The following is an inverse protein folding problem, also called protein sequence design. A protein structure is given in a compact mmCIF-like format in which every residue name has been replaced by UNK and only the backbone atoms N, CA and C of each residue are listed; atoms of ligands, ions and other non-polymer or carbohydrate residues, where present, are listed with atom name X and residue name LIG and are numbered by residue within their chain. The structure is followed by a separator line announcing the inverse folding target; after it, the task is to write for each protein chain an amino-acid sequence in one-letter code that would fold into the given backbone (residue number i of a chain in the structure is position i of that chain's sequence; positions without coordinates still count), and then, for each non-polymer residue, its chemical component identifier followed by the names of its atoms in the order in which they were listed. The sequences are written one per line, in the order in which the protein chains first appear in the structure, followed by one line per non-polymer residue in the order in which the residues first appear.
data_IF_209665932950
#
_entry.id   IF_209665932950
#
_cell.length_a   1.000
_cell.length_b   1.000
_cell.length_c   1.000
_cell.angle_alpha   90.00
_cell.angle_beta   90.00
_cell.angle_gamma   90.00
#
_symmetry.space_group_name_H-M   'P 1'
#
loop_
_entity.id
_entity.type
_entity.pdbx_description
1 polymer ?
#
# COMPACT_ATOMS: atom_id res chain seq x y z
N UNK A 1 19.68 7.16 -12.14
CA UNK A 1 18.11 7.24 -12.84
C UNK A 1 17.45 8.25 -11.78
N UNK A 2 17.68 9.10 -11.91
CA UNK A 2 16.70 10.44 -11.32
C UNK A 2 15.29 9.79 -11.21
N UNK A 3 14.99 10.08 -10.06
CA UNK A 3 13.48 9.26 -10.32
C UNK A 3 12.70 10.94 -10.56
N UNK A 4 12.12 10.95 -11.67
CA UNK A 4 11.22 11.85 -11.75
C UNK A 4 10.01 11.19 -11.35
N UNK A 5 9.10 12.78 -10.96
CA UNK A 5 8.21 13.13 -10.17
C UNK A 5 7.14 12.01 -10.99
N UNK A 6 7.13 11.42 -12.08
CA UNK A 6 6.06 10.69 -12.80
C UNK A 6 6.08 9.85 -12.29
N UNK A 7 7.38 9.11 -12.38
CA UNK A 7 7.90 7.66 -11.82
C UNK A 7 7.67 7.62 -10.07
N UNK A 8 7.69 8.43 -9.40
CA UNK A 8 7.29 8.56 -8.15
C UNK A 8 5.89 8.08 -8.03
N UNK A 9 5.41 8.80 -8.53
CA UNK A 9 3.39 8.99 -8.76
C UNK A 9 3.35 7.42 -9.03
N UNK A 10 3.83 6.83 -10.39
CA UNK A 10 3.36 5.30 -10.32
C UNK A 10 3.96 4.50 -9.48
N UNK A 11 5.44 4.78 -9.09
CA UNK A 11 5.90 3.45 -8.18
C UNK A 11 4.62 3.81 -6.93
N UNK A 12 4.42 4.85 -6.04
CA UNK A 12 3.50 5.07 -5.14
C UNK A 12 2.02 4.28 -5.40
N UNK A 13 1.18 4.77 -6.45
CA UNK A 13 0.32 4.08 -6.66
C UNK A 13 0.37 2.79 -6.91
N UNK A 14 1.77 2.06 -7.37
CA UNK A 14 1.73 -0.16 -7.85
C UNK A 14 1.59 -0.25 -6.35
N UNK A 15 2.15 1.00 -5.39
CA UNK A 15 3.13 0.13 -4.20
C UNK A 15 1.80 0.10 -3.07
N UNK A 16 0.73 1.71 -3.18
CA UNK A 16 -0.61 1.56 -2.42
C UNK A 16 -1.76 0.78 -3.16
N UNK A 17 -1.66 -0.04 -3.82
CA UNK A 17 -2.25 -0.90 -4.55
C UNK A 17 -3.40 -1.14 -4.61
N UNK A 18 -4.58 0.69 -5.08
CA UNK A 18 -5.54 0.57 -5.00
C UNK A 18 -6.01 -0.38 -5.60
N UNK A 19 -5.59 -1.10 -6.60
CA UNK A 19 -6.67 -2.10 -7.81
C UNK A 19 -6.66 -3.31 -7.13
N UNK A 20 -5.76 -4.16 -6.26
CA UNK A 20 -6.10 -5.10 -5.73
C UNK A 20 -6.16 -4.78 -4.39
N UNK A 21 -6.81 -3.44 -3.61
CA UNK A 21 -7.67 -3.41 -2.58
C UNK A 21 -9.05 -3.64 -2.79
N UNK A 22 -9.26 -3.46 -4.48
CA UNK A 22 -11.03 -3.47 -4.62
C UNK A 22 -11.86 -4.39 -4.29
N UNK A 23 -11.21 -5.99 -3.90
CA UNK A 23 -12.09 -6.62 -3.59
C UNK A 23 -12.44 -6.74 -2.18
N UNK A 24 -11.42 -6.41 -1.30
CA UNK A 24 -10.90 -6.40 0.11
C UNK A 24 -12.01 -5.59 0.28
N UNK A 25 -11.85 -4.55 -0.76
CA UNK A 25 -12.91 -3.11 -0.29
C UNK A 25 -14.72 -3.51 -0.47
N UNK A 26 -14.92 -3.98 -1.36
CA UNK A 26 -16.46 -4.35 -2.06
C UNK A 26 -16.52 -5.48 -0.84
N UNK A 27 -16.04 -6.29 -0.21
CA UNK A 27 -15.99 -7.15 0.99
C UNK A 27 -16.38 -6.42 1.87
N UNK A 28 -15.64 -5.60 2.15
CA UNK A 28 -15.63 -5.15 3.57
C UNK A 28 -16.83 -4.00 3.70
N UNK A 29 -17.16 -3.37 2.72
CA UNK A 29 -18.37 -2.28 2.52
C UNK A 29 -19.58 -2.90 2.26
N UNK A 30 -19.88 -4.35 1.78
CA UNK A 30 -20.85 -4.96 1.30
C UNK A 30 -21.86 -4.67 3.00
N UNK A 31 -21.70 -4.74 4.21
CA UNK A 31 -22.59 -4.52 5.24
C UNK A 31 -23.07 -2.91 5.80
N UNK A 32 -22.22 -2.31 4.96
CA UNK A 32 -22.01 -0.79 5.08
C UNK A 32 -23.32 0.05 4.15
N UNK A 33 -23.73 0.87 4.99
CA UNK A 33 -24.63 1.59 4.51
C UNK A 33 -24.21 2.63 3.22
N UNK A 34 -25.07 2.92 1.37
CA UNK A 34 -24.01 3.46 0.64
C UNK A 34 -23.70 4.97 1.10
N UNK A 35 -24.59 5.48 2.05
CA UNK A 35 -24.67 6.97 1.86
C UNK A 35 -23.02 7.11 2.81
N UNK A 36 -22.87 6.08 3.59
CA UNK A 36 -21.66 5.99 4.54
C UNK A 36 -20.43 5.71 4.20
N UNK A 37 -20.65 5.28 3.01
CA UNK A 37 -19.62 4.29 2.27
C UNK A 37 -18.31 5.64 1.17
N UNK A 38 -18.64 6.57 1.26
CA UNK A 38 -17.99 7.06 0.56
C UNK A 38 -17.20 8.16 1.86
N UNK A 39 -17.58 8.41 3.08
CA UNK A 39 -17.10 8.77 4.38
C UNK A 39 -16.36 7.53 4.89
N UNK A 40 -16.21 6.69 4.66
CA UNK A 40 -15.27 5.66 4.96
C UNK A 40 -14.33 5.37 4.10
N UNK A 41 -14.61 5.42 2.69
CA UNK A 41 -13.16 5.55 1.74
C UNK A 41 -12.37 6.57 2.13
N UNK A 42 -12.83 7.51 2.01
CA UNK A 42 -12.43 8.84 2.05
C UNK A 42 -11.92 9.48 3.51
N UNK A 43 -11.73 9.00 4.45
CA UNK A 43 -11.61 8.51 6.21
C UNK A 43 -10.15 7.42 5.94
N UNK A 44 -10.70 6.73 4.87
CA UNK A 44 -9.79 5.33 5.08
C UNK A 44 -8.00 6.06 4.10
N UNK A 45 -8.72 6.42 3.25
CA UNK A 45 -7.28 7.42 1.98
C UNK A 45 -6.80 8.27 2.76
N UNK A 46 -7.39 9.17 3.92
CA UNK A 46 -7.07 10.30 4.96
C UNK A 46 -5.62 9.93 5.85
N UNK A 47 -6.58 9.33 6.30
CA UNK A 47 -5.22 8.27 7.28
C UNK A 47 -4.32 7.75 6.71
N UNK A 48 -4.35 6.82 5.55
CA UNK A 48 -3.26 6.53 4.61
C UNK A 48 -1.95 7.73 4.57
N UNK A 49 -3.22 8.82 4.08
CA UNK A 49 -2.19 10.14 3.64
C UNK A 49 -1.64 10.56 4.46
N UNK A 50 -1.98 10.69 5.80
CA UNK A 50 -1.57 11.22 7.33
C UNK A 50 -0.10 10.56 7.78
N UNK A 51 -0.52 9.19 7.34
CA UNK A 51 0.29 8.43 7.97
C UNK A 51 1.58 8.51 6.59
N UNK A 52 1.38 8.42 5.54
CA UNK A 52 2.55 9.32 4.31
C UNK A 52 3.16 10.01 4.91
N UNK A 53 2.51 11.11 5.19
CA UNK A 53 3.49 12.39 5.56
C UNK A 53 3.91 12.53 7.02
N UNK A 54 3.28 11.88 7.89
CA UNK A 54 4.47 11.67 9.00
C UNK A 54 5.37 11.08 8.68
N UNK A 55 5.44 9.85 8.07
CA UNK A 55 6.96 9.25 7.52
C UNK A 55 7.84 9.67 6.79
N UNK A 56 7.37 10.69 5.87
CA UNK A 56 8.00 11.58 5.02
C UNK A 56 8.68 12.37 5.54
N UNK A 57 8.33 13.16 6.59
CA UNK A 57 8.74 14.30 7.32
C UNK A 57 9.69 13.54 8.49
N UNK A 58 9.24 12.34 9.14
CA UNK A 58 10.15 12.11 10.60
C UNK A 58 10.77 10.73 10.22
N UNK A 59 10.15 9.92 9.14
CA UNK A 59 11.28 8.72 9.01
C UNK A 59 12.39 8.82 8.98
N UNK A 60 12.78 9.34 8.26
CA UNK A 60 14.85 9.42 8.85
C UNK A 60 14.86 9.23 10.00
N UNK A 61 14.44 10.01 10.95
CA UNK A 61 14.87 10.20 12.36
C UNK A 61 14.54 9.49 13.02
N UNK A 62 13.01 8.71 12.61
CA UNK A 62 12.74 7.96 13.63
C UNK A 62 13.31 6.49 13.25
N UNK A 63 13.64 6.16 12.16
CA UNK A 63 14.71 5.02 11.65
C UNK A 63 16.08 5.27 12.27
N UNK A 64 16.48 6.31 12.62
CA UNK A 64 18.08 6.55 13.44
C UNK A 64 17.58 6.56 15.01
N UNK A 65 16.82 6.67 14.95
CA UNK A 65 16.48 6.68 17.00
C UNK A 65 16.53 5.08 16.84
N UNK A 66 15.66 4.72 16.63
CA UNK A 66 15.33 2.87 15.97
C UNK A 66 16.43 2.17 15.94
N UNK A 67 17.28 2.87 15.20
CA UNK A 67 18.71 2.04 15.18
C UNK A 67 18.55 1.14 13.35
N UNK A 68 17.55 1.77 12.56
CA UNK A 68 17.08 1.02 11.48
C UNK A 68 17.38 1.46 10.32
N UNK A 69 18.23 0.82 9.73
CA UNK A 69 18.77 1.36 8.06
C UNK A 69 17.22 1.32 6.89
N UNK A 70 17.57 1.79 6.15
CA UNK A 70 16.54 1.80 5.25
C UNK A 70 16.61 0.32 4.12
N UNK A 71 17.96 -0.53 4.31
CA UNK A 71 17.80 -1.80 3.73
C UNK A 71 17.08 -2.21 4.42
N UNK A 72 16.87 -2.68 6.04
CA UNK A 72 16.37 -3.05 6.79
C UNK A 72 14.79 -2.59 6.50
N UNK A 73 14.16 -1.10 6.62
CA UNK A 73 12.99 -1.31 5.83
C UNK A 73 12.75 -1.66 4.45
N UNK A 74 13.12 -1.77 3.63
CA UNK A 74 13.36 -2.28 2.60
C UNK A 74 12.71 -3.81 2.31
N UNK A 75 14.01 -4.48 3.14
CA UNK A 75 13.67 -5.88 3.45
C UNK A 75 12.63 -6.32 4.15
N UNK A 76 12.01 -5.54 5.31
CA UNK A 76 11.10 -5.86 5.85
C UNK A 76 9.28 -5.51 5.06
N UNK A 77 9.42 -4.26 4.17
CA UNK A 77 8.68 -4.10 3.45
C UNK A 77 8.51 -5.29 2.81
N UNK A 78 9.61 -5.44 1.74
CA UNK A 78 9.47 -6.46 0.75
C UNK A 78 9.31 -7.84 1.39
N UNK A 79 9.38 -8.54 2.87
CA UNK A 79 8.60 -9.36 3.29
C UNK A 79 7.06 -9.73 3.39
N UNK A 80 6.78 -8.35 4.06
CA UNK A 80 5.46 -7.89 4.40
C UNK A 80 4.83 -7.92 2.53
N UNK A 81 4.87 -7.51 1.95
CA UNK A 81 4.46 -6.85 0.28
C UNK A 81 4.20 -8.58 0.13
N UNK A 82 5.37 -9.23 0.49
CA UNK A 82 5.44 -11.07 -0.45
C UNK A 82 4.36 -11.36 0.41
N UNK A 83 3.80 -11.68 1.70
CA UNK A 83 2.76 -12.39 2.42
C UNK A 83 1.59 -11.61 1.78
N UNK A 84 1.56 -10.35 1.69
CA UNK A 84 0.41 -9.96 0.95
C UNK A 84 -0.40 -10.34 -0.53
N UNK A 85 0.80 -10.46 -1.21
CA UNK A 85 1.18 -10.75 -2.28
C UNK A 85 0.86 -12.35 -2.66
N UNK A 86 1.30 -13.52 -1.68
CA UNK A 86 0.90 -14.62 -1.59
C UNK A 86 -0.58 -15.19 -1.22
N UNK A 87 -0.96 -13.99 -0.25
CA UNK A 87 -2.48 -14.25 0.23
C UNK A 87 -3.13 -14.23 -0.83
N UNK A 88 -2.69 -12.94 -1.86
CA UNK A 88 -3.97 -12.94 -3.25
C UNK A 88 -3.97 -13.99 -4.17
N UNK A 89 -2.60 -14.56 -3.97
CA UNK A 89 -2.87 -15.80 -5.24
C UNK A 89 -3.21 -16.83 -4.55
N UNK A 90 -2.90 -17.23 -3.54
CA UNK A 90 -3.01 -18.37 -3.06
C UNK A 90 -4.40 -18.37 -2.26
N UNK A 91 -5.34 -17.67 -2.48
CA UNK A 91 -6.52 -17.57 -1.45
C UNK A 91 -6.74 -18.02 -0.55
N UNK A 92 -6.09 -18.65 0.73
CA UNK A 92 -6.88 -19.60 1.68
C UNK A 92 -8.30 -19.09 1.99
N UNK A 93 -9.17 -19.88 2.03
CA UNK A 93 -10.12 -19.81 2.01
C UNK A 93 -10.65 -19.34 3.70
N UNK A 94 -9.64 -20.09 4.37
CA UNK A 94 -9.67 -19.75 6.13
C UNK A 94 -9.21 -19.03 6.43
N UNK A 95 -9.13 -17.86 7.59
CA UNK A 95 -8.54 -16.89 8.02
C UNK A 95 -7.54 -17.49 9.18
N UNK A 96 -6.03 -16.74 9.06
CA UNK A 96 -5.48 -16.51 9.88
C UNK A 96 -5.31 -15.67 10.65
N UNK A 97 -6.02 -14.54 10.74
CA UNK A 97 -6.86 -13.86 11.69
C UNK A 97 -8.68 -14.47 11.37
N UNK A 98 -8.83 -14.81 12.68
CA UNK A 98 -10.47 -15.91 13.03
C UNK A 98 -11.24 -14.65 12.54
N UNK A 99 -12.43 -15.42 11.81
CA UNK A 99 -13.70 -14.50 11.63
C UNK A 99 -13.53 -12.98 12.11
N UNK A 100 -14.20 -12.33 10.70
CA UNK A 100 -14.51 -11.08 10.44
C UNK A 100 -15.33 -10.57 12.01
N UNK A 101 -15.35 -10.07 12.81
CA UNK A 101 -16.48 -10.03 13.64
C UNK A 101 -17.70 -9.27 13.26
N UNK A 102 -18.71 -9.71 13.06
CA UNK A 102 -19.61 -9.29 12.56
C UNK A 102 -20.00 -7.56 13.53
N UNK A 103 -20.13 -6.81 12.96
CA UNK A 103 -19.98 -5.52 13.35
C UNK A 103 -18.97 -4.40 12.34
N UNK A 104 -19.21 -3.33 12.71
CA UNK A 104 -18.73 -1.90 11.86
C UNK A 104 -16.88 -2.22 11.81
N UNK A 105 -15.84 -2.06 10.93
CA UNK A 105 -14.41 -2.21 11.03
C UNK A 105 -14.08 -1.57 11.79
N UNK A 106 -14.13 -1.42 13.46
CA UNK A 106 -13.17 -0.44 13.77
C UNK A 106 -12.24 -0.69 14.68
N UNK A 107 -11.62 -1.98 14.60
CA UNK A 107 -10.51 -2.87 15.28
C UNK A 107 -9.37 -2.60 14.50
N UNK A 108 -9.30 -2.84 13.33
CA UNK A 108 -7.95 -3.26 12.36
C UNK A 108 -8.00 -2.08 11.73
N UNK A 109 -7.34 -0.98 11.35
CA UNK A 109 -6.82 0.07 10.10
C UNK A 109 -6.60 -0.85 8.85
N UNK A 110 -7.77 -0.69 8.28
CA UNK A 110 -7.79 -1.46 6.93
C UNK A 110 -6.26 -0.15 6.07
N UNK A 111 -6.08 1.17 6.64
CA UNK A 111 -4.47 1.86 6.57
C UNK A 111 -3.34 0.96 6.51
N UNK A 112 -3.70 0.37 7.51
CA UNK A 112 -2.38 -0.54 8.19
C UNK A 112 -2.67 -2.02 8.43
N UNK A 113 -2.40 -2.51 7.02
CA UNK A 113 -1.75 -3.00 6.07
C UNK A 113 -1.74 -2.72 4.46
N UNK A 114 -2.59 -2.24 4.09
CA UNK A 114 -3.13 -2.13 3.12
C UNK A 114 -2.79 -1.62 1.99
N UNK A 115 -2.45 0.30 2.33
CA UNK A 115 -2.65 1.35 1.65
C UNK A 115 -1.28 1.89 2.02
N UNK A 116 -1.13 1.96 3.39
CA UNK A 116 0.16 2.56 3.93
C UNK A 116 0.79 1.63 4.54
N UNK A 117 1.35 0.77 3.37
CA UNK A 117 1.99 -0.40 4.26
C UNK A 117 3.24 -0.84 4.20
N UNK A 118 3.93 -1.36 4.61
CA UNK A 118 5.59 -1.36 4.76
C UNK A 118 6.24 -0.97 3.72
N UNK A 119 5.86 -1.33 2.32
CA UNK A 119 6.84 -1.05 1.44
C UNK A 119 6.04 0.68 0.73
N UNK A 120 5.12 1.10 1.27
CA UNK A 120 4.68 2.70 0.87
C UNK A 120 5.61 3.48 1.74
N UNK A 121 6.11 3.04 2.91
CA UNK A 121 6.42 3.62 4.10
C UNK A 121 7.73 3.58 3.69
N UNK A 122 8.26 2.48 3.10
CA UNK A 122 9.56 2.07 2.58
C UNK A 122 9.79 3.17 1.37
N UNK A 123 9.21 3.16 0.19
CA UNK A 123 9.24 3.65 -1.10
C UNK A 123 9.49 5.45 -0.65
N UNK A 124 8.56 5.89 -0.04
CA UNK A 124 8.50 7.46 0.96
C UNK A 124 10.15 7.69 1.53
N UNK A 125 10.04 7.12 2.71
CA UNK A 125 11.56 7.14 3.30
C UNK A 125 12.99 7.11 2.17
N UNK A 126 12.55 6.21 1.71
CA UNK A 126 13.53 6.27 0.15
C UNK A 126 13.64 6.98 -0.88
N UNK A 127 12.20 7.86 -1.11
CA UNK A 127 12.49 9.12 -1.77
C UNK A 127 13.05 10.40 -1.61
N UNK A 128 13.01 10.50 -0.33
CA UNK A 128 13.35 11.66 1.25
C UNK A 128 14.64 11.85 1.01
N UNK A 129 15.05 10.24 1.33
CA UNK A 129 16.61 10.39 1.65
C UNK A 129 17.25 10.76 -0.01
N UNK A 130 16.99 10.27 -0.90
CA UNK A 130 17.50 10.23 -2.27
C UNK A 130 17.09 11.90 -2.69
N UNK A 131 16.35 12.94 -1.72
CA UNK A 131 16.55 14.02 -2.73
C UNK A 131 15.84 14.84 -1.29
N UNK A 132 16.19 15.11 -0.20
CA UNK A 132 15.56 16.24 0.56
C UNK A 132 15.07 17.54 0.64
N UNK A 133 16.01 18.09 -0.52
CA UNK A 133 15.54 19.16 -1.05
C UNK A 133 14.24 19.61 -1.47
N UNK A 134 13.91 18.24 -2.07
CA UNK A 134 12.70 18.19 -3.30
C UNK A 134 11.41 17.81 -2.14
N UNK A 135 11.15 18.10 -0.87
CA UNK A 135 10.31 17.39 0.09
C UNK A 135 8.75 18.01 -0.29
N UNK A 136 8.63 19.09 -1.40
CA UNK A 136 6.75 19.79 -1.46
C UNK A 136 6.87 19.08 -3.18
N UNK A 137 7.61 18.63 -3.82
CA UNK A 137 7.38 17.92 -4.87
C UNK A 137 6.94 16.23 -4.62
N UNK A 138 7.64 15.74 -3.60
CA UNK A 138 7.21 14.22 -2.79
C UNK A 138 5.68 14.36 -1.84
N UNK A 139 5.72 15.48 -1.50
CA UNK A 139 4.37 15.86 -0.67
C UNK A 139 3.35 15.72 -2.08
N UNK A 140 3.40 16.42 -2.99
CA UNK A 140 2.26 16.32 -4.21
C UNK A 140 2.82 14.96 -4.93
N UNK A 141 3.83 14.53 -5.14
CA UNK A 141 3.41 13.31 -5.08
C UNK A 141 2.66 12.26 -4.84
N UNK A 142 2.81 12.11 -3.53
CA UNK A 142 2.05 11.41 -2.33
C UNK A 142 0.26 12.09 -2.35
N UNK A 143 0.19 13.06 -2.55
CA UNK A 143 -1.28 13.58 -2.89
C UNK A 143 -1.67 13.25 -4.02
N UNK A 144 -0.99 13.54 -5.10
CA UNK A 144 -1.05 12.65 -6.46
C UNK A 144 -1.98 10.89 -6.47
N UNK A 145 -1.04 10.60 -6.14
CA UNK A 145 -0.78 9.09 -5.67
C UNK A 145 -2.23 8.65 -4.68
N UNK A 146 -2.49 9.30 -3.62
CA UNK A 146 -3.57 9.23 -2.78
C UNK A 146 -5.04 9.36 -3.56
N UNK A 147 -5.19 10.71 -4.48
CA UNK A 147 -6.11 10.95 -5.68
C UNK A 147 -6.38 10.09 -6.04
N UNK A 148 -5.70 9.47 -6.54
CA UNK A 148 -5.50 8.37 -7.98
C UNK A 148 -6.31 7.13 -6.78
N UNK A 149 -5.58 6.59 -6.03
CA UNK A 149 -6.30 5.34 -4.64
C UNK A 149 -7.39 5.89 -4.81
N UNK A 150 -7.89 7.23 -4.35
CA UNK A 150 -9.43 7.32 -3.93
C UNK A 150 -10.35 7.57 -4.74
N UNK A 151 -9.88 7.90 -6.23
CA UNK A 151 -10.51 8.02 -7.15
C UNK A 151 -11.10 6.77 -7.97
N UNK A 152 -10.18 5.58 -7.67
CA UNK A 152 -10.07 4.34 -7.83
C UNK A 152 -10.95 3.82 -6.76
N UNK A 153 -10.62 3.82 -5.35
CA UNK A 153 -11.92 3.28 -4.62
C UNK A 153 -13.21 3.68 -4.35
N UNK A 154 -13.33 5.17 -5.17
CA UNK A 154 -14.43 5.64 -5.24
C UNK A 154 -15.26 4.88 -6.15
N UNK A 155 -14.92 4.51 -7.35
CA UNK A 155 -15.31 3.81 -8.20
C UNK A 155 -15.23 2.22 -8.40
N UNK A 156 -14.76 1.90 -7.17
CA UNK A 156 -14.55 -0.11 -6.47
C UNK A 156 -15.77 -1.31 -6.76
N UNK A 157 -16.71 -0.31 -6.68
CA UNK A 157 -18.37 -0.70 -6.36
C UNK A 157 -18.67 -0.82 -8.02
N UNK A 158 -18.34 0.50 -8.70
CA UNK A 158 -19.12 0.49 -10.50
C UNK A 158 -17.75 -0.60 -10.69
N UNK A 159 -16.35 -0.93 -10.63
CA UNK A 159 -16.17 -1.56 -11.18
C UNK A 159 -16.08 -3.05 -10.87
N UNK A 160 -16.40 -3.00 -9.67
CA UNK A 160 -16.49 -4.53 -9.42
C UNK A 160 -18.27 -5.13 -10.03
N UNK A 161 -19.13 -4.30 -9.81
CA UNK A 161 -20.68 -4.85 -10.67
C UNK A 161 -20.52 -5.02 -12.30
N UNK A 162 -19.12 -4.18 -12.98
CA UNK A 162 -19.23 -4.18 -14.22
C UNK A 162 -18.64 -5.92 -14.49
N UNK A 163 -17.19 -5.85 -13.42
CA UNK A 163 -16.36 -7.00 -13.69
C UNK A 163 -16.56 -8.45 -13.29
N UNK A 164 -18.05 -8.05 -12.54
CA UNK A 164 -18.55 -9.32 -11.43
C UNK A 164 -16.98 -10.36 -10.27
N UNK A 165 -17.85 -11.01 -9.80
CA UNK A 165 -17.23 -11.55 -8.96
C UNK A 165 -16.22 -12.70 -9.38
N UNK A 166 -16.38 -12.92 -10.61
CA UNK A 166 -14.94 -14.27 -10.98
C UNK A 166 -14.00 -13.18 -11.94
N UNK A 167 -14.32 -12.10 -12.34
CA UNK A 167 -13.09 -11.24 -13.08
C UNK A 167 -12.56 -10.47 -11.78
N UNK A 168 -13.12 -10.23 -10.91
CA UNK A 168 -12.57 -9.47 -9.64
C UNK A 168 -11.47 -10.70 -8.73
N UNK A 169 -11.55 -11.57 -9.13
CA UNK A 169 -10.60 -12.71 -8.53
C UNK A 169 -9.99 -12.86 -9.81
N UNK A 170 -9.87 -13.04 -10.73
CA UNK A 170 -8.80 -13.36 -11.59
C UNK A 170 -8.37 -11.96 -11.46
N UNK A 171 -8.36 -10.54 -11.49
CA UNK A 171 -7.55 -9.68 -11.11
C UNK A 171 -6.93 -9.09 -9.92
N UNK A 172 -7.65 -9.37 -8.68
CA UNK A 172 -6.73 -9.90 -7.09
C UNK A 172 -5.65 -10.88 -7.36
N UNK A 173 -5.88 -11.91 -8.28
CA UNK A 173 -4.64 -13.36 -8.74
C UNK A 173 -3.64 -12.13 -9.48
N UNK A 174 -4.11 -11.36 -10.42
CA UNK A 174 -2.93 -11.02 -11.38
C UNK A 174 -2.27 -9.70 -10.79
N UNK A 175 -2.81 -9.26 -9.92
CA UNK A 175 -2.34 -8.27 -8.62
C UNK A 175 -1.45 -8.78 -7.88
N UNK A 176 -2.01 -9.67 -7.16
CA UNK A 176 -1.32 -11.13 -6.59
C UNK A 176 0.61 -11.27 -7.25
N UNK A 177 0.43 -11.71 -8.41
CA UNK A 177 1.58 -12.31 -9.06
C UNK A 177 2.38 -10.95 -9.16
N UNK A 178 1.70 -9.76 -9.80
CA UNK A 178 2.86 -8.34 -10.04
C UNK A 178 3.63 -8.31 -8.67
N UNK A 179 3.10 -8.02 -7.47
CA UNK A 179 2.96 -7.76 -5.93
C UNK A 179 4.20 -8.66 -5.68
N UNK A 180 4.10 -9.91 -5.66
CA UNK A 180 5.38 -10.83 -5.81
C UNK A 180 6.32 -10.71 -6.53
N UNK A 181 6.16 -10.17 -7.89
CA UNK A 181 7.34 -9.43 -8.56
C UNK A 181 7.84 -8.19 -7.67
N UNK A 182 6.95 -7.39 -7.47
CA UNK A 182 7.72 -6.17 -6.74
C UNK A 182 8.67 -6.18 -5.36
N UNK A 183 7.80 -7.37 -4.30
CA UNK A 183 7.88 -7.87 -2.99
C UNK A 183 9.65 -8.70 -2.82
N UNK A 184 9.66 -9.40 -4.43
CA UNK A 184 11.02 -9.74 -4.55
C UNK A 184 12.14 -8.85 -5.46
N UNK A 185 12.03 -7.79 -5.86
CA UNK A 185 12.85 -6.84 -6.51
C UNK A 185 13.11 -6.12 -5.47
N UNK A 186 12.39 -5.47 -4.25
CA UNK A 186 12.59 -5.21 -3.13
C UNK A 186 13.42 -5.81 -1.89
N UNK A 187 13.35 -7.10 -1.82
CA UNK A 187 13.97 -8.20 -0.99
C UNK A 187 15.56 -7.63 -1.90
N UNK A 188 15.79 -8.45 -3.19
CA UNK A 188 16.90 -7.90 -3.86
C UNK A 188 17.79 -7.08 -3.81
N UNK A 189 16.75 -5.81 -3.46
CA UNK A 189 17.68 -4.56 -3.60
C UNK A 189 18.52 -4.02 -2.28
N UNK A 190 17.74 -4.78 -1.05
CA UNK A 190 17.45 -4.90 0.06
C UNK A 190 19.10 -5.75 0.30
N UNK A 191 18.89 -6.57 0.16
CA UNK A 191 20.02 -7.60 0.14
C UNK A 191 21.61 -7.49 -0.82
N UNK A 192 21.45 -6.71 -1.79
CA UNK A 192 22.29 -5.83 -2.93
C UNK A 192 23.08 -4.84 -1.88
N UNK A 193 22.23 -4.15 -1.60
CA UNK A 193 23.23 -2.86 -0.41
C UNK A 193 23.72 -3.61 0.72
N UNK A 194 23.34 -4.50 1.07
CA UNK A 194 24.32 -5.50 2.06
C UNK A 194 25.73 -5.53 1.98
N UNK A 195 25.22 -6.45 0.40
CA UNK A 195 26.93 -7.28 -0.22
C UNK A 195 27.67 -6.07 -0.87
N UNK A 196 27.31 -4.82 -1.24
CA UNK A 196 28.15 -4.07 -1.38
C UNK A 196 28.61 -3.06 -0.36
N UNK A 197 28.37 -3.67 1.27
CA UNK A 197 29.20 -2.89 2.25
C UNK A 197 29.73 -3.90 3.19
N UNK A 198 29.87 -4.98 2.75
CA UNK A 198 30.68 -6.09 2.82
C UNK A 198 32.29 -5.97 1.96
#
# INVERSE_FOLDING_TARGET
MDVSFASAVVILVLVADPLGNIPVFVLLLQNVEPARRVRVIVRECAIAFAVLIVFMLFGSELLALLGLSDRSLNIAGGVILFLIALRMVFRQDDGIFGGLPEGEPFIVPLAIPSIAGPAAIATVVLLVSRAPHRTLEWSIAIAAAMAVSLLVLLFAERIARLVGARGLYAFERLMGLILTAVAVEMLLRGIEGLMRQL
#
